data_IF_589450533624
#
_entry.id   IF_589450533624
#
_cell.length_a   1.000
_cell.length_b   1.000
_cell.length_c   1.000
_cell.angle_alpha   90.00
_cell.angle_beta   90.00
_cell.angle_gamma   90.00
#
_symmetry.space_group_name_H-M   'P 1'
#
loop_
_entity.id
_entity.type
_entity.pdbx_description
1 polymer ?
#
# COMPACT_ATOMS: atom_id res chain seq x y z
N UNK A 1 -12.19 14.99 -57.50
CA UNK A 1 -11.40 13.52 -57.02
C UNK A 1 -11.25 14.42 -55.43
N UNK A 2 -12.32 13.56 -54.78
CA UNK A 2 -12.35 13.78 -53.38
C UNK A 2 -11.56 12.98 -52.43
N UNK A 3 -10.29 13.20 -51.82
CA UNK A 3 -9.51 12.71 -50.64
C UNK A 3 -9.66 13.66 -49.45
N UNK A 4 -10.41 13.31 -48.71
CA UNK A 4 -10.75 14.08 -47.24
C UNK A 4 -10.06 12.68 -46.29
N UNK A 5 -9.02 13.11 -45.79
CA UNK A 5 -8.28 12.01 -45.22
C UNK A 5 -8.50 12.34 -43.41
N UNK A 6 -8.92 11.15 -43.35
CA UNK A 6 -9.83 11.25 -41.99
C UNK A 6 -8.87 10.77 -40.92
N UNK A 7 -8.41 11.54 -40.05
CA UNK A 7 -7.82 11.35 -39.02
C UNK A 7 -8.07 11.14 -37.82
N UNK A 8 -8.25 9.45 -37.60
CA UNK A 8 -8.53 8.85 -36.57
C UNK A 8 -7.84 8.83 -35.58
N UNK A 9 -7.79 10.18 -34.14
CA UNK A 9 -7.22 10.15 -33.47
C UNK A 9 -7.50 8.71 -32.49
N UNK A 10 -6.44 7.96 -32.23
CA UNK A 10 -6.36 6.27 -31.37
C UNK A 10 -6.20 7.33 -30.22
N UNK A 11 -7.09 7.72 -28.98
CA UNK A 11 -6.66 7.93 -28.07
C UNK A 11 -6.26 6.87 -27.16
N UNK A 12 -5.46 6.45 -26.82
CA UNK A 12 -4.35 4.96 -26.65
C UNK A 12 -5.25 5.62 -25.15
N UNK A 13 -6.22 5.26 -24.08
CA UNK A 13 -6.38 5.30 -22.63
C UNK A 13 -5.07 4.41 -22.19
N UNK A 14 -4.38 4.95 -21.37
CA UNK A 14 -3.35 3.99 -20.91
C UNK A 14 -4.10 3.84 -19.47
N UNK A 15 -4.83 2.36 -19.53
CA UNK A 15 -5.24 1.99 -18.34
C UNK A 15 -4.44 2.15 -17.37
N UNK A 16 -4.62 3.07 -16.62
CA UNK A 16 -3.68 3.67 -15.25
C UNK A 16 -4.41 2.49 -14.22
N UNK A 17 -3.65 2.01 -13.60
CA UNK A 17 -3.96 0.98 -12.48
C UNK A 17 -5.07 1.29 -11.25
N UNK A 18 -6.30 1.79 -11.97
CA UNK A 18 -7.10 2.03 -10.87
C UNK A 18 -7.41 0.62 -9.82
N UNK A 19 -6.52 0.76 -8.71
CA UNK A 19 -7.11 0.22 -7.90
C UNK A 19 -8.87 0.18 -7.25
N UNK A 20 -9.50 -0.58 -8.26
CA UNK A 20 -10.84 -0.73 -7.39
C UNK A 20 -11.00 -1.60 -6.20
N UNK A 21 -10.36 -1.07 -5.14
CA UNK A 21 -10.78 -1.22 -3.97
C UNK A 21 -12.18 -1.80 -3.61
N UNK A 22 -12.81 -3.05 -3.56
CA UNK A 22 -14.01 -3.40 -3.12
C UNK A 22 -13.99 -2.90 -1.88
N UNK A 23 -14.34 -1.96 -0.77
CA UNK A 23 -14.10 -1.64 0.42
C UNK A 23 -15.11 -3.13 1.23
N UNK A 24 -15.32 -3.99 0.91
CA UNK A 24 -16.26 -4.95 2.08
C UNK A 24 -15.77 -6.55 1.39
N UNK A 25 -14.48 -6.43 0.71
CA UNK A 25 -13.74 -7.79 0.35
C UNK A 25 -12.62 -7.66 1.37
N UNK A 26 -12.38 -9.02 2.53
CA UNK A 26 -11.20 -8.56 3.33
C UNK A 26 -10.33 -9.87 2.72
N UNK A 27 -8.94 -9.38 2.67
CA UNK A 27 -8.01 -10.32 2.25
C UNK A 27 -7.88 -11.59 3.38
N UNK A 28 -7.57 -12.71 3.12
CA UNK A 28 -7.69 -13.68 4.09
C UNK A 28 -6.15 -13.91 4.35
N UNK A 29 -6.46 -13.19 4.94
CA UNK A 29 -4.69 -13.29 6.30
C UNK A 29 -4.54 -14.84 6.76
N UNK A 30 -3.70 -16.23 6.18
CA UNK A 30 -2.86 -16.90 6.69
C UNK A 30 -2.02 -16.82 6.76
N UNK A 31 -0.94 -17.40 7.59
CA UNK A 31 0.50 -17.69 8.21
C UNK A 31 0.73 -19.27 8.13
N UNK A 32 2.02 -19.12 7.80
CA UNK A 32 2.88 -20.58 7.99
C UNK A 32 3.08 -20.67 9.34
N UNK A 33 2.85 -21.91 9.91
CA UNK A 33 2.69 -22.44 11.01
C UNK A 33 4.89 -22.04 11.54
N UNK A 34 5.23 -22.06 10.52
CA UNK A 34 7.11 -22.05 11.08
C UNK A 34 7.58 -20.75 10.68
N UNK A 35 6.28 -19.52 10.79
CA UNK A 35 6.48 -18.10 10.41
C UNK A 35 7.70 -17.56 11.20
N UNK A 36 8.09 -17.84 12.71
CA UNK A 36 9.21 -17.06 13.44
C UNK A 36 10.17 -17.95 12.87
N UNK A 37 10.77 -19.04 12.34
CA UNK A 37 11.69 -19.68 12.43
C UNK A 37 12.36 -19.13 10.51
N UNK A 38 11.56 -19.24 10.00
CA UNK A 38 11.42 -17.99 8.60
C UNK A 38 11.70 -17.11 8.86
N UNK A 39 11.28 -16.05 9.73
CA UNK A 39 11.45 -14.84 9.50
C UNK A 39 12.81 -14.82 10.19
N UNK A 40 13.17 -15.26 11.47
CA UNK A 40 14.58 -15.42 11.97
C UNK A 40 16.39 -15.76 10.66
N UNK A 41 15.99 -16.16 10.25
CA UNK A 41 16.58 -16.99 8.68
C UNK A 41 16.90 -15.03 7.94
N UNK A 42 16.14 -14.28 7.91
CA UNK A 42 16.19 -13.16 7.02
C UNK A 42 16.96 -11.52 7.82
N UNK A 43 17.96 -11.60 7.71
CA UNK A 43 18.19 -9.96 7.75
C UNK A 43 17.68 -9.20 7.85
N UNK A 44 17.45 -8.11 9.00
CA UNK A 44 16.48 -7.20 9.07
C UNK A 44 17.37 -5.77 8.69
N UNK A 45 17.24 -4.62 8.02
CA UNK A 45 17.23 -3.68 8.09
C UNK A 45 16.30 -2.85 8.50
N UNK A 46 16.32 -1.78 9.02
CA UNK A 46 15.26 -0.64 9.63
C UNK A 46 15.11 0.39 8.43
N UNK A 47 13.51 0.53 8.04
CA UNK A 47 13.02 1.61 7.73
C UNK A 47 12.69 2.62 8.02
N UNK A 48 13.62 3.72 7.76
CA UNK A 48 13.06 4.91 8.21
C UNK A 48 12.11 5.47 7.31
N UNK A 49 10.89 6.31 8.39
CA UNK A 49 9.75 7.13 7.82
C UNK A 49 9.97 8.08 7.88
N UNK A 50 9.79 8.90 6.05
CA UNK A 50 9.50 10.36 6.83
C UNK A 50 8.41 10.92 6.02
N UNK A 51 7.67 11.66 6.74
CA UNK A 51 6.67 12.07 6.48
C UNK A 51 6.87 13.57 5.90
N UNK A 52 6.77 13.48 4.56
CA UNK A 52 7.01 14.64 3.46
C UNK A 52 5.78 15.54 3.67
N UNK A 53 5.67 16.53 2.33
CA UNK A 53 4.43 16.95 1.90
C UNK A 53 2.84 16.40 2.35
N UNK A 54 2.28 16.32 3.37
CA UNK A 54 1.32 15.87 3.74
C UNK A 54 -0.18 16.67 3.87
N UNK A 55 -1.30 16.99 3.34
CA UNK A 55 -2.08 17.69 3.14
C UNK A 55 -3.13 16.83 3.82
N UNK A 56 -3.77 17.13 4.97
CA UNK A 56 -5.48 16.33 5.13
C UNK A 56 -5.93 17.62 5.98
N UNK A 57 -7.71 17.26 5.38
CA UNK A 57 -8.37 18.06 5.73
C UNK A 57 -8.55 18.47 7.77
N UNK A 58 -8.86 19.62 8.11
CA UNK A 58 -8.84 19.94 9.61
C UNK A 58 -9.79 18.72 10.00
N UNK A 59 -9.79 18.83 11.43
CA UNK A 59 -10.65 18.16 12.53
C UNK A 59 -10.07 16.76 13.26
N UNK A 60 -11.34 16.29 13.66
CA UNK A 60 -10.96 14.68 14.46
C UNK A 60 -10.40 13.44 13.43
N UNK A 61 -10.59 14.09 12.17
CA UNK A 61 -10.11 12.57 11.25
C UNK A 61 -8.66 13.11 11.19
N UNK A 62 -8.39 14.43 11.31
CA UNK A 62 -7.19 14.59 11.12
C UNK A 62 -5.90 14.25 12.18
N UNK A 63 -6.63 14.06 13.45
CA UNK A 63 -5.12 13.25 14.36
C UNK A 63 -5.52 11.69 14.21
N UNK A 64 -6.43 11.19 13.61
CA UNK A 64 -6.25 9.82 13.32
C UNK A 64 -5.29 9.56 12.26
N UNK A 65 -5.07 9.98 11.20
CA UNK A 65 -4.19 10.63 9.98
C UNK A 65 -2.97 10.79 10.96
N UNK A 66 -2.73 11.29 11.62
CA UNK A 66 -1.57 12.21 12.17
C UNK A 66 -0.65 10.98 12.75
N UNK A 67 -1.88 10.46 13.97
CA UNK A 67 -1.36 9.19 14.31
C UNK A 67 -1.17 8.17 13.68
N UNK A 68 -1.59 7.59 12.76
CA UNK A 68 -1.21 6.93 11.71
C UNK A 68 0.54 6.76 11.20
N UNK A 69 0.68 8.42 10.61
CA UNK A 69 1.92 9.33 10.57
C UNK A 69 3.07 8.24 11.29
N UNK A 70 2.57 8.68 12.62
CA UNK A 70 3.40 9.04 13.71
C UNK A 70 3.91 7.31 14.29
N UNK A 71 2.81 6.15 14.02
CA UNK A 71 3.33 5.08 14.09
C UNK A 71 3.77 3.64 13.00
N UNK A 72 3.77 4.44 12.07
CA UNK A 72 4.27 4.06 10.67
C UNK A 72 5.65 3.28 10.69
N UNK A 73 6.31 4.30 11.31
CA UNK A 73 7.89 3.40 11.70
C UNK A 73 8.17 2.05 12.59
N UNK A 74 7.25 2.07 13.09
CA UNK A 74 7.27 1.18 14.35
C UNK A 74 6.73 -0.05 13.54
N UNK A 75 5.66 0.30 12.89
CA UNK A 75 4.42 -0.66 11.68
C UNK A 75 5.67 -1.67 11.17
N UNK A 76 6.37 -0.85 10.16
CA UNK A 76 6.83 -1.31 9.32
C UNK A 76 8.10 -1.79 9.80
N UNK A 77 8.97 -1.70 10.96
CA UNK A 77 10.25 -2.35 12.08
C UNK A 77 10.12 -3.41 12.57
N UNK A 78 8.38 -3.54 12.51
CA UNK A 78 8.03 -4.42 14.28
C UNK A 78 8.28 -5.82 13.59
N UNK A 79 9.06 -6.72 14.32
CA UNK A 79 8.70 -8.16 14.26
C UNK A 79 8.11 -8.89 13.93
N UNK A 80 6.83 -8.37 14.40
CA UNK A 80 5.64 -8.88 13.98
C UNK A 80 5.13 -9.03 12.57
N UNK A 81 5.18 -7.37 11.90
CA UNK A 81 4.83 -7.05 10.23
C UNK A 81 5.96 -8.08 9.59
N UNK A 82 7.56 -8.17 9.87
CA UNK A 82 8.13 -8.81 9.51
C UNK A 82 7.69 -10.55 8.88
N UNK A 83 7.68 -11.00 10.31
CA UNK A 83 6.93 -12.33 10.51
C UNK A 83 5.73 -12.79 9.64
N UNK A 84 4.77 -11.65 9.57
CA UNK A 84 3.41 -11.82 8.97
C UNK A 84 3.56 -11.61 7.14
N UNK A 85 4.68 -10.39 6.99
CA UNK A 85 4.57 -11.01 5.51
C UNK A 85 5.82 -12.21 4.86
N UNK A 86 6.64 -12.56 5.91
CA UNK A 86 7.38 -13.94 5.38
C UNK A 86 6.72 -14.89 4.90
N UNK A 87 5.50 -14.95 6.32
CA UNK A 87 4.73 -16.35 6.52
C UNK A 87 3.39 -16.54 6.05
N UNK A 88 2.83 -15.16 5.20
CA UNK A 88 1.53 -15.16 4.37
C UNK A 88 1.97 -16.48 3.47
N UNK A 89 0.56 -17.09 3.40
CA UNK A 89 0.71 -18.61 2.70
C UNK A 89 -1.06 -17.90 1.97
N UNK A 90 -1.03 -18.42 0.31
CA UNK A 90 -2.05 -18.14 -0.55
C UNK A 90 -2.32 -19.62 -0.68
N UNK A 91 -3.45 -20.19 -0.06
CA UNK A 91 -3.88 -22.09 -0.68
C UNK A 91 -2.80 -22.85 0.02
N UNK A 92 -2.11 -22.59 1.29
CA UNK A 92 -1.35 -23.35 2.18
C UNK A 92 0.04 -23.38 1.29
N UNK A 93 0.10 -21.93 0.33
CA UNK A 93 1.76 -22.07 -0.14
C UNK A 93 2.29 -20.97 0.16
N UNK A 94 3.35 -20.37 0.86
CA UNK A 94 4.18 -19.11 0.65
C UNK A 94 4.18 -18.49 -0.35
N UNK A 95 3.24 -17.96 -0.76
CA UNK A 95 3.30 -16.99 -2.05
C UNK A 95 2.20 -15.96 -1.34
N UNK A 96 2.45 -14.95 -2.67
CA UNK A 96 1.26 -13.89 -3.21
C UNK A 96 1.08 -14.41 -4.46
N UNK A 97 -0.56 -14.40 -4.72
CA UNK A 97 -1.11 -14.27 -6.30
C UNK A 97 0.23 -13.66 -7.21
N UNK A 98 0.34 -12.32 -7.03
CA UNK A 98 1.11 -11.47 -7.87
C UNK A 98 2.66 -11.04 -7.13
N UNK A 99 3.48 -11.42 -6.87
CA UNK A 99 4.77 -11.31 -6.39
C UNK A 99 6.05 -11.08 -7.36
N UNK A 100 5.79 -10.04 -8.21
CA UNK A 100 6.71 -9.49 -9.08
C UNK A 100 6.81 -7.84 -9.17
N UNK A 101 7.85 -7.56 -9.33
CA UNK A 101 7.75 -5.99 -9.91
C UNK A 101 7.28 -5.70 -11.38
N UNK A 102 6.95 -4.76 -11.88
CA UNK A 102 6.45 -4.06 -13.01
C UNK A 102 7.53 -4.24 -13.98
N UNK A 103 8.82 -3.59 -13.79
CA UNK A 103 10.16 -3.80 -14.23
C UNK A 103 10.71 -5.04 -14.27
N UNK A 104 10.25 -6.25 -14.14
CA UNK A 104 10.82 -7.27 -14.05
C UNK A 104 9.62 -8.58 -13.75
N UNK A 105 8.63 -8.33 -14.73
CA UNK A 105 7.31 -9.10 -14.91
C UNK A 105 7.22 -10.61 -14.76
N UNK A 106 8.77 -11.18 -15.51
CA UNK A 106 8.87 -12.30 -15.33
C UNK A 106 9.77 -13.31 -13.78
N UNK A 107 10.54 -12.21 -13.37
CA UNK A 107 10.99 -12.79 -11.77
C UNK A 107 9.84 -12.78 -10.88
N UNK A 108 9.69 -13.83 -10.45
CA UNK A 108 8.85 -14.02 -9.82
C UNK A 108 10.09 -14.13 -7.92
N UNK A 109 8.83 -12.97 -6.89
CA UNK A 109 9.76 -12.96 -5.68
C UNK A 109 9.25 -14.00 -4.31
N UNK A 110 10.33 -14.68 -3.79
CA UNK A 110 9.91 -15.09 -2.58
C UNK A 110 8.98 -14.21 -1.74
N UNK A 111 8.81 -14.56 -0.49
CA UNK A 111 8.73 -13.70 0.19
C UNK A 111 9.06 -12.69 1.56
N UNK A 112 10.46 -13.81 1.18
CA UNK A 112 11.59 -12.92 1.94
C UNK A 112 11.84 -12.16 1.00
N UNK A 113 12.17 -12.30 -0.38
CA UNK A 113 12.75 -11.55 -1.11
C UNK A 113 11.90 -10.15 -1.51
N UNK A 114 10.69 -10.14 -1.18
CA UNK A 114 9.62 -9.10 -1.06
C UNK A 114 9.75 -8.47 0.35
N UNK A 115 10.05 -9.10 1.16
CA UNK A 115 10.65 -8.31 2.41
C UNK A 115 11.34 -7.11 2.17
N UNK A 116 12.67 -7.66 1.58
CA UNK A 116 13.80 -7.41 1.19
C UNK A 116 13.34 -6.44 0.48
N UNK A 117 12.50 -6.25 -0.17
CA UNK A 117 12.51 -4.95 -1.52
C UNK A 117 12.08 -3.90 -0.79
N UNK A 118 10.92 -4.27 0.28
CA UNK A 118 10.42 -3.60 1.03
C UNK A 118 11.04 -2.93 2.09
N UNK A 119 11.97 -3.68 2.88
CA UNK A 119 12.63 -2.77 3.95
C UNK A 119 13.62 -1.83 2.79
N UNK A 120 14.22 -2.36 1.36
CA UNK A 120 15.03 -1.41 0.94
C UNK A 120 14.72 -0.23 0.24
N UNK A 121 13.17 -0.08 0.39
CA UNK A 121 12.69 1.74 0.52
C UNK A 121 13.06 2.06 -1.07
N UNK A 122 13.53 1.38 -1.95
CA UNK A 122 13.94 1.86 -3.33
C UNK A 122 13.14 2.63 -3.89
N UNK A 123 12.46 3.64 -3.73
CA UNK A 123 10.99 4.06 -4.63
C UNK A 123 11.91 4.44 -5.91
N UNK A 124 11.62 4.54 -7.16
CA UNK A 124 11.69 4.23 -8.50
C UNK A 124 11.85 6.01 -8.52
N UNK A 125 10.91 6.81 -8.20
CA UNK A 125 11.00 8.12 -8.25
C UNK A 125 11.48 9.17 -7.39
N UNK A 126 12.41 8.54 -6.31
CA UNK A 126 13.11 9.81 -5.32
C UNK A 126 14.47 8.47 -5.33
N UNK A 127 15.17 8.36 -6.22
CA UNK A 127 16.86 7.84 -6.03
C UNK A 127 17.17 8.24 -4.94
N UNK A 128 18.65 7.92 -4.85
CA UNK A 128 19.37 8.03 -3.36
C UNK A 128 18.58 7.87 -2.13
N UNK A 129 17.15 7.78 -1.92
CA UNK A 129 16.45 7.45 -0.72
C UNK A 129 16.02 6.17 -0.44
N UNK A 130 17.29 5.29 -1.06
CA UNK A 130 17.35 3.72 -0.13
C UNK A 130 17.69 3.68 1.34
N UNK A 131 15.95 2.74 2.09
CA UNK A 131 16.01 2.59 2.90
C UNK A 131 14.85 3.71 3.63
N UNK A 132 14.38 4.40 2.96
CA UNK A 132 13.53 5.34 3.37
C UNK A 132 11.97 4.57 2.74
N UNK A 133 11.31 4.89 3.20
CA UNK A 133 9.52 5.39 3.14
C UNK A 133 9.37 6.80 3.34
N UNK A 134 9.60 7.28 2.15
CA UNK A 134 9.19 8.63 1.68
C UNK A 134 7.62 8.86 1.69
N UNK A 135 6.42 9.59 2.00
CA UNK A 135 5.31 9.47 2.02
C UNK A 135 4.94 10.89 1.93
N UNK A 136 4.84 11.23 0.87
CA UNK A 136 4.06 12.56 -0.20
C UNK A 136 2.65 12.11 -0.30
N UNK A 137 1.75 13.06 0.80
CA UNK A 137 0.09 13.05 0.20
C UNK A 137 -0.98 14.45 0.56
N UNK A 138 -1.96 13.89 -0.24
CA UNK A 138 -3.01 14.85 -0.42
C UNK A 138 -4.31 13.83 -0.46
N UNK A 139 -5.52 14.53 0.34
CA UNK A 139 -6.52 13.91 0.26
C UNK A 139 -7.40 15.01 -0.76
N UNK A 140 -8.07 14.12 -1.60
CA UNK A 140 -9.37 14.66 -2.81
C UNK A 140 -10.66 14.66 -1.80
N UNK A 141 -11.42 15.58 -1.73
CA UNK A 141 -12.82 15.50 -1.45
C UNK A 141 -13.34 15.92 -2.63
N UNK A 142 -14.28 15.08 -2.91
CA UNK A 142 -14.90 14.86 -4.05
C UNK A 142 -16.16 16.01 -3.85
N UNK A 143 -16.52 16.11 -4.75
CA UNK A 143 -17.76 17.51 -4.57
C UNK A 143 -19.10 16.25 -5.33
N UNK A 144 -20.33 16.40 -4.78
CA UNK A 144 -21.71 15.76 -5.75
C UNK A 144 -21.85 15.55 -7.13
N UNK A 145 -21.41 16.50 -8.24
CA UNK A 145 -20.98 15.89 -9.53
C UNK A 145 -19.63 15.05 -9.70
N UNK A 146 -18.73 15.02 -9.06
CA UNK A 146 -17.76 14.21 -9.41
C UNK A 146 -18.14 12.60 -8.46
N UNK A 147 -19.32 12.32 -7.40
CA UNK A 147 -19.27 11.61 -6.62
C UNK A 147 -19.75 10.68 -8.00
N UNK A 148 -20.63 10.79 -9.20
CA UNK A 148 -20.58 9.96 -10.09
C UNK A 148 -19.37 9.26 -11.01
N UNK A 149 -18.11 9.74 -10.48
CA UNK A 149 -16.67 9.25 -11.10
C UNK A 149 -16.55 8.03 -10.42
N UNK A 150 -16.21 6.69 -11.23
CA UNK A 150 -15.66 5.66 -10.23
C UNK A 150 -14.82 5.68 -9.17
N UNK A 151 -13.27 6.54 -9.33
CA UNK A 151 -12.77 7.16 -8.72
C UNK A 151 -13.22 7.40 -7.18
N UNK A 152 -13.87 8.55 -7.60
CA UNK A 152 -14.50 8.98 -6.53
C UNK A 152 -15.64 8.60 -5.23
N UNK A 153 -15.85 6.92 -6.11
CA UNK A 153 -16.77 6.27 -5.55
C UNK A 153 -16.58 5.04 -5.03
N UNK A 154 -14.95 4.48 -5.57
CA UNK A 154 -14.63 2.79 -5.52
C UNK A 154 -12.94 2.60 -4.78
N UNK A 155 -12.45 4.09 -5.12
CA UNK A 155 -11.27 4.03 -5.53
C UNK A 155 -10.18 4.70 -3.90
N UNK A 156 -10.01 3.83 -3.16
CA UNK A 156 -9.58 4.31 -1.56
C UNK A 156 -8.11 5.31 -1.62
N UNK A 157 -7.52 4.80 -2.00
CA UNK A 157 -6.25 5.43 -2.54
C UNK A 157 -5.42 5.08 -3.96
N UNK A 158 -5.04 6.57 -4.61
CA UNK A 158 -3.93 5.92 -5.23
C UNK A 158 -3.14 6.49 -5.69
N UNK A 159 -2.12 6.07 -7.06
CA UNK A 159 -0.54 6.46 -7.05
C UNK A 159 -0.25 5.77 -7.85
N UNK A 160 0.73 6.43 -8.97
CA UNK A 160 1.01 6.95 -10.21
C UNK A 160 2.65 6.57 -10.64
N UNK A 161 2.93 4.70 -10.09
CA UNK A 161 4.81 4.84 -9.84
C UNK A 161 5.63 5.30 -10.67
N UNK A 162 4.79 5.45 -11.82
CA UNK A 162 5.82 5.73 -13.56
C UNK A 162 6.23 7.30 -13.62
N UNK A 163 5.25 7.77 -12.86
CA UNK A 163 5.32 9.44 -13.33
C UNK A 163 4.89 10.18 -12.01
N UNK A 164 4.45 10.02 -10.59
CA UNK A 164 4.31 10.66 -9.45
C UNK A 164 5.61 9.88 -8.32
N UNK A 165 5.85 10.45 -7.25
CA UNK A 165 5.95 10.23 -5.70
C UNK A 165 4.81 10.63 -4.78
N UNK A 166 3.59 11.07 -5.78
CA UNK A 166 2.36 11.90 -4.60
C UNK A 166 0.74 10.66 -4.65
N UNK A 167 1.21 9.96 -3.50
CA UNK A 167 0.00 9.28 -3.04
C UNK A 167 -1.18 10.15 -2.90
N UNK A 168 -2.46 9.96 -3.87
CA UNK A 168 -3.53 10.64 -3.54
C UNK A 168 -5.22 9.48 -2.56
N UNK A 169 -5.05 10.15 -1.61
CA UNK A 169 -5.82 9.92 -0.70
C UNK A 169 -7.27 10.01 -1.04
N UNK A 170 -8.30 9.41 -1.49
CA UNK A 170 -10.11 9.83 -0.93
C UNK A 170 -10.60 9.94 0.46
N UNK A 171 -11.01 11.51 0.67
CA UNK A 171 -12.08 11.96 1.47
C UNK A 171 -12.66 10.95 1.59
N UNK A 172 -13.44 10.49 0.85
CA UNK A 172 -14.99 9.27 0.69
C UNK A 172 -14.77 7.95 1.72
N UNK A 173 -13.59 7.72 1.85
CA UNK A 173 -13.13 6.76 2.36
C UNK A 173 -12.67 7.29 3.88
N UNK A 174 -11.70 7.93 3.57
CA UNK A 174 -10.86 8.45 4.98
C UNK A 174 -11.46 9.01 5.89
N UNK A 175 -12.62 9.73 5.38
CA UNK A 175 -13.58 10.56 6.88
C UNK A 175 -14.02 9.71 7.79
N UNK A 176 -14.13 8.19 7.60
CA UNK A 176 -14.54 7.26 8.26
C UNK A 176 -13.97 6.36 8.73
N UNK A 177 -12.85 6.74 8.33
CA UNK A 177 -11.60 5.09 8.79
C UNK A 177 -10.90 5.43 10.66
N UNK A 178 -10.85 4.29 11.18
CA UNK A 178 -9.70 4.27 12.00
C UNK A 178 -8.90 4.37 11.50
N UNK A 179 -7.16 4.70 12.29
CA UNK A 179 -6.35 4.68 12.20
C UNK A 179 -5.30 3.98 11.89
N UNK A 180 -6.10 2.35 12.45
CA UNK A 180 -5.08 0.96 11.59
C UNK A 180 -5.63 0.57 10.06
N UNK A 181 -6.46 1.19 9.47
CA UNK A 181 -7.16 1.35 8.23
C UNK A 181 -6.73 2.46 7.46
N UNK A 182 -6.39 3.41 8.30
CA UNK A 182 -5.07 4.69 7.10
C UNK A 182 -4.12 3.96 7.05
N UNK A 183 -3.39 3.43 8.02
CA UNK A 183 -1.99 2.69 7.92
C UNK A 183 -2.12 1.49 7.02
N UNK A 184 -3.22 0.62 6.50
CA UNK A 184 -3.53 -0.29 5.84
C UNK A 184 -2.92 0.67 4.17
N UNK A 185 -4.00 1.30 4.26
CA UNK A 185 -4.14 1.78 2.72
C UNK A 185 -2.87 2.63 2.37
N UNK A 186 -2.20 3.28 2.92
CA UNK A 186 -1.12 4.24 3.06
C UNK A 186 0.14 3.31 2.89
N UNK A 187 -0.06 2.06 3.23
CA UNK A 187 1.43 1.36 2.86
C UNK A 187 0.86 0.42 2.08
N UNK A 188 -0.24 0.32 1.54
CA UNK A 188 -0.80 -0.32 0.02
C UNK A 188 -0.27 0.35 -1.39
N UNK A 189 -0.66 1.65 -0.61
CA UNK A 189 -0.37 3.26 -1.63
C UNK A 189 1.30 2.91 -1.90
N UNK A 190 2.29 2.97 -1.15
CA UNK A 190 3.40 3.06 -0.87
C UNK A 190 4.24 1.74 -1.76
N UNK A 191 3.63 0.73 -1.16
CA UNK A 191 3.88 -0.44 -2.01
C UNK A 191 3.89 -0.35 -3.67
N UNK A 192 3.05 0.13 -3.77
CA UNK A 192 2.93 0.66 -5.61
C UNK A 192 4.37 1.70 -6.17
N UNK A 193 4.74 2.40 -5.16
CA UNK A 193 5.55 3.26 -5.28
C UNK A 193 7.35 2.17 -5.60
N UNK A 194 7.15 1.15 -4.99
CA UNK A 194 8.16 0.32 -5.05
C UNK A 194 8.27 -0.92 -6.28
N UNK A 195 6.89 -0.78 -6.74
CA UNK A 195 6.65 -1.26 -8.05
C UNK A 195 5.99 -2.86 -8.04
N UNK A 196 5.13 -2.77 -7.07
CA UNK A 196 4.40 -3.90 -6.86
C UNK A 196 2.66 -3.30 -7.48
N UNK A 197 2.81 -3.73 -8.79
CA UNK A 197 1.38 -3.35 -9.28
C UNK A 197 0.13 -4.46 -8.95
N UNK A 198 -1.05 -4.08 -8.99
CA UNK A 198 -2.16 -5.13 -9.80
C UNK A 198 -2.47 -5.85 -10.48
N UNK A 199 -2.89 -6.87 -10.41
CA UNK A 199 -2.94 -7.92 -11.83
C UNK A 199 -4.32 -7.91 -12.39
N UNK A 200 -4.68 -8.18 -13.63
CA UNK A 200 -6.23 -8.18 -14.19
C UNK A 200 -7.15 -9.08 -13.39
N UNK A 201 -6.38 -10.33 -12.94
CA UNK A 201 -7.04 -11.24 -11.93
C UNK A 201 -7.83 -10.41 -10.41
N UNK A 202 -9.23 -9.90 -10.50
CA UNK A 202 -9.92 -9.68 -9.23
C UNK A 202 -9.45 -10.21 -7.84
N UNK A 203 -8.72 -10.14 -7.27
CA UNK A 203 -8.04 -10.92 -6.13
C UNK A 203 -7.50 -9.94 -5.19
N UNK A 204 -7.92 -10.03 -4.06
CA UNK A 204 -7.16 -9.29 -2.67
C UNK A 204 -5.75 -10.01 -2.26
N UNK A 205 -5.35 -11.02 -2.35
CA UNK A 205 -4.24 -11.73 -2.78
C UNK A 205 -2.75 -11.49 -3.22
N UNK A 206 -2.56 -9.97 -3.63
CA UNK A 206 -1.35 -9.33 -4.07
C UNK A 206 -0.85 -8.61 -3.28
N UNK A 207 -0.05 -8.65 -3.63
CA UNK A 207 1.48 -7.85 -2.53
C UNK A 207 1.02 -6.45 -1.95
N UNK A 208 0.33 -5.78 -2.85
CA UNK A 208 0.08 -4.20 -2.21
C UNK A 208 -1.43 -4.99 -1.62
N UNK A 209 -2.24 -5.62 -1.46
CA UNK A 209 -3.12 -5.58 -0.54
C UNK A 209 -2.96 -6.49 0.82
N UNK A 210 -2.33 -7.18 0.27
CA UNK A 210 -1.96 -8.37 1.43
C UNK A 210 -0.93 -7.70 2.68
N UNK A 211 0.23 -7.01 1.99
CA UNK A 211 0.98 -6.38 3.14
C UNK A 211 0.23 -4.77 3.51
N UNK A 212 -0.14 -4.37 2.80
CA UNK A 212 -1.14 -3.10 3.32
C UNK A 212 -2.11 -3.66 4.61
N UNK A 213 -2.74 -4.97 4.78
CA UNK A 213 -3.78 -5.67 5.44
C UNK A 213 -2.73 -5.82 6.49
N UNK A 214 -1.68 -6.02 6.68
CA UNK A 214 -0.84 -6.74 7.37
C UNK A 214 0.03 -5.77 8.29
N UNK A 215 -0.20 -4.66 8.04
CA UNK A 215 0.66 -3.42 8.46
C UNK A 215 -0.72 -2.86 9.25
N UNK A 216 -1.76 -3.13 8.83
CA UNK A 216 -3.43 -2.26 9.50
C UNK A 216 -3.82 -3.17 10.54
N UNK A 217 -3.37 -4.69 10.69
CA UNK A 217 -3.45 -5.98 11.78
C UNK A 217 -2.15 -5.07 12.63
N UNK A 218 -0.87 -4.76 12.15
CA UNK A 218 -0.25 -4.81 13.41
C UNK A 218 -0.68 -3.54 14.18
N UNK A 219 -0.66 -2.34 13.40
CA UNK A 219 -1.22 -1.11 13.90
C UNK A 219 -1.81 -1.11 14.78
N UNK A 220 -3.06 -1.85 14.64
CA UNK A 220 -4.49 -1.78 15.43
C UNK A 220 -3.57 -2.48 16.87
N UNK A 221 -2.57 -3.62 16.60
CA UNK A 221 -2.35 -4.34 17.67
C UNK A 221 -1.37 -3.29 18.91
N UNK A 222 -0.63 -2.23 17.70
CA UNK A 222 0.16 -1.57 18.59
C UNK A 222 -0.77 -0.58 19.76
N UNK A 223 -1.66 -0.08 19.05
CA UNK A 223 -2.85 1.34 19.36
C UNK A 223 -3.89 0.44 20.38
N UNK A 224 -4.15 -1.57 20.43
CA UNK A 224 -4.56 -1.69 21.59
C UNK A 224 -3.41 -1.56 22.21
N UNK A 225 -2.48 -1.94 22.51
CA UNK A 225 -1.38 -2.13 23.34
C UNK A 225 -1.50 -0.76 24.51
N UNK A 226 -0.97 0.21 23.51
CA UNK A 226 -1.23 1.92 24.12
C UNK A 226 -2.38 2.37 24.72
N UNK A 227 -3.41 2.24 24.12
CA UNK A 227 -4.68 1.78 25.03
C UNK A 227 -4.96 1.56 26.45
N UNK A 228 -4.33 0.39 26.45
CA UNK A 228 -4.03 -0.74 27.60
C UNK A 228 -2.88 -0.38 28.86
N UNK A 229 -2.17 0.73 28.53
CA UNK A 229 -1.06 1.06 28.72
C UNK A 229 0.47 0.47 29.05
N UNK A 230 0.09 -0.61 28.28
CA UNK A 230 1.78 -1.58 27.67
C UNK A 230 2.55 -0.38 26.88
N UNK A 231 3.66 -0.83 27.32
CA UNK A 231 4.80 0.39 26.58
C UNK A 231 4.93 -0.63 25.01
N UNK A 232 5.31 0.10 24.23
CA UNK A 232 5.84 -0.69 22.81
C UNK A 232 7.06 -1.50 23.19
N UNK A 233 7.25 -2.30 22.40
CA UNK A 233 8.33 -3.57 22.24
C UNK A 233 9.74 -3.01 21.47
#
# INVERSE_FOLDING_TARGET
>A
MKNLCLLIALVVVSYQAMAESNHGVKTNLKYSKNAKFLADQVETQNLVFIPEDVTFPKGKQKAKFEKALAIMEEVMNSEEFKTKVIAYERRGVRSYQKNYLWSASTKLLSNEEIYQVIMNGDEKKRPDTKGEMNFNSWVRVCNKLQMATLWCRQVIGSTTPDSSFWIKLNWTFYKSFETHEMVANMVHEWIHLLGFLHGNERTEEEVPYVVGDIAGEVAKGILQREKAGLTPF
#
